data_IF_241492521553
#
_entry.id   IF_241492521553
#
_cell.length_a   1.000
_cell.length_b   1.000
_cell.length_c   1.000
_cell.angle_alpha   90.00
_cell.angle_beta   90.00
_cell.angle_gamma   90.00
#
_symmetry.space_group_name_H-M   'P 1'
#
loop_
_entity.id
_entity.type
_entity.pdbx_description
1 polymer ?
#
# COMPACT_ATOMS: atom_id res chain seq x y z
N UNK A 1 -10.19 -3.72 -25.47
CA UNK A 1 -10.47 -2.49 -25.57
C UNK A 1 -9.18 -1.88 -24.73
N UNK A 2 -8.69 -0.97 -25.59
CA UNK A 2 -7.54 -0.34 -24.71
C UNK A 2 -7.84 0.86 -24.50
N UNK A 3 -8.29 1.29 -23.29
CA UNK A 3 -8.30 2.55 -23.09
C UNK A 3 -7.03 3.96 -23.21
N UNK A 4 -7.81 4.87 -23.64
CA UNK A 4 -6.63 6.38 -23.99
C UNK A 4 -6.46 7.03 -23.19
N UNK A 5 -7.33 6.53 -22.14
CA UNK A 5 -7.05 7.77 -20.96
C UNK A 5 -6.83 7.06 -19.24
N UNK A 6 -6.09 7.48 -18.42
CA UNK A 6 -6.43 6.82 -17.00
C UNK A 6 -6.68 7.83 -16.12
N UNK A 7 -7.39 7.68 -15.46
CA UNK A 7 -7.97 8.30 -14.17
C UNK A 7 -7.51 8.17 -13.00
N UNK A 8 -6.82 8.74 -12.15
CA UNK A 8 -6.05 8.52 -10.66
C UNK A 8 -6.87 9.21 -9.63
N UNK A 9 -8.01 8.89 -8.91
CA UNK A 9 -8.28 10.02 -7.62
C UNK A 9 -7.40 9.02 -6.29
N UNK A 10 -7.02 10.57 -5.47
CA UNK A 10 -7.02 10.08 -4.39
C UNK A 10 -8.38 10.85 -3.44
N UNK A 11 -8.67 9.72 -2.74
CA UNK A 11 -10.03 9.96 -1.76
C UNK A 11 -10.08 9.94 -0.29
N UNK A 12 -10.41 10.85 0.08
CA UNK A 12 -10.27 11.15 1.61
C UNK A 12 -11.48 10.83 2.47
N UNK A 13 -11.75 9.81 3.28
CA UNK A 13 -12.72 9.70 4.18
C UNK A 13 -12.49 10.26 6.24
N UNK A 14 -13.38 11.00 6.52
CA UNK A 14 -13.75 11.22 7.88
C UNK A 14 -13.98 10.25 8.62
N UNK A 15 -13.08 9.28 9.31
CA UNK A 15 -13.62 8.34 10.35
C UNK A 15 -14.07 8.47 11.61
N UNK A 16 -13.87 10.19 11.87
CA UNK A 16 -14.50 10.16 13.06
C UNK A 16 -16.57 10.38 12.93
N UNK A 17 -16.59 10.14 11.57
CA UNK A 17 -18.37 9.79 11.58
C UNK A 17 -18.59 8.91 11.97
N UNK A 18 -19.83 8.28 12.21
CA UNK A 18 -20.43 7.24 11.91
C UNK A 18 -19.94 5.82 11.19
N UNK A 19 -20.14 4.94 11.18
CA UNK A 19 -19.84 4.05 10.08
C UNK A 19 -20.50 4.05 8.57
N UNK A 20 -21.69 4.55 9.10
CA UNK A 20 -22.99 4.23 7.82
C UNK A 20 -22.69 5.94 7.11
N UNK A 21 -22.19 6.55 7.62
CA UNK A 21 -22.15 8.14 6.90
C UNK A 21 -20.77 8.14 6.30
N UNK A 22 -19.34 8.02 6.96
CA UNK A 22 -18.51 8.08 6.28
C UNK A 22 -17.90 7.63 4.90
N UNK A 23 -18.37 6.74 4.16
CA UNK A 23 -18.65 5.78 3.39
C UNK A 23 -19.25 6.63 2.08
N UNK A 24 -20.44 7.27 2.57
CA UNK A 24 -21.44 8.16 1.90
C UNK A 24 -20.92 9.19 1.14
N UNK A 25 -21.27 9.29 -0.34
CA UNK A 25 -20.43 9.87 -1.47
C UNK A 25 -20.40 11.96 -0.68
N UNK A 26 -21.30 12.31 -0.20
CA UNK A 26 -21.55 13.51 0.96
C UNK A 26 -20.07 13.85 0.89
N UNK A 27 -19.70 12.32 2.18
CA UNK A 27 -18.66 12.64 3.32
C UNK A 27 -16.98 12.43 2.84
N UNK A 28 -16.87 11.72 1.26
CA UNK A 28 -15.78 11.79 0.95
C UNK A 28 -15.15 13.00 0.03
N UNK A 29 -13.90 13.03 0.21
CA UNK A 29 -13.57 14.33 0.15
C UNK A 29 -12.93 13.66 -1.46
N UNK A 30 -12.47 14.52 -2.24
CA UNK A 30 -11.93 14.30 -3.39
C UNK A 30 -10.67 15.57 -3.31
N UNK A 31 -9.36 14.53 -2.71
CA UNK A 31 -8.21 15.67 -2.43
C UNK A 31 -7.45 15.45 -3.63
N UNK A 32 -7.35 15.00 -4.86
CA UNK A 32 -6.19 14.90 -5.91
C UNK A 32 -6.99 14.24 -6.64
N UNK A 33 -6.91 14.49 -8.11
CA UNK A 33 -7.54 14.06 -9.27
C UNK A 33 -6.05 13.99 -10.52
N UNK A 34 -5.77 12.99 -10.60
CA UNK A 34 -4.77 13.23 -11.62
C UNK A 34 -5.29 12.42 -13.14
N UNK A 35 -5.33 12.88 -14.27
CA UNK A 35 -5.70 12.92 -15.35
C UNK A 35 -4.00 12.46 -16.07
N UNK A 36 -4.17 11.47 -17.56
CA UNK A 36 -3.25 11.01 -18.12
C UNK A 36 -3.49 10.61 -19.15
N UNK A 37 -3.20 10.32 -20.12
CA UNK A 37 -3.01 9.16 -21.16
C UNK A 37 -2.53 8.09 -20.44
N UNK A 38 -1.52 7.91 -19.42
CA UNK A 38 -0.94 6.48 -18.83
C UNK A 38 -1.09 7.21 -16.86
N UNK A 39 -1.02 5.69 -16.45
CA UNK A 39 -0.89 5.77 -14.83
C UNK A 39 0.33 6.79 -14.19
N UNK A 40 0.52 7.33 -13.75
CA UNK A 40 1.21 8.23 -13.29
C UNK A 40 2.47 7.31 -13.14
N UNK A 41 2.17 5.79 -12.49
CA UNK A 41 3.47 5.10 -11.81
C UNK A 41 4.34 5.70 -10.73
N UNK A 42 5.87 5.87 -10.98
CA UNK A 42 6.42 6.80 -9.90
C UNK A 42 6.36 8.01 -9.43
N UNK A 43 5.61 8.62 -10.50
CA UNK A 43 5.59 10.33 -10.28
C UNK A 43 4.20 10.92 -9.64
N UNK A 44 3.64 9.84 -8.95
CA UNK A 44 2.43 10.11 -7.99
C UNK A 44 3.00 10.66 -6.89
N UNK A 45 3.99 10.50 -6.48
CA UNK A 45 5.29 11.32 -5.28
C UNK A 45 5.23 12.70 -5.21
N UNK A 46 5.25 12.95 -6.81
CA UNK A 46 5.69 14.61 -7.00
C UNK A 46 3.80 14.64 -6.48
N UNK A 47 2.80 14.30 -6.86
CA UNK A 47 1.00 14.95 -6.85
C UNK A 47 1.29 14.69 -5.34
N UNK A 48 2.03 13.87 -4.41
CA UNK A 48 1.10 13.47 -3.07
C UNK A 48 2.32 14.85 -2.33
N UNK A 49 2.93 14.87 -2.40
CA UNK A 49 4.14 16.01 -1.83
C UNK A 49 3.31 16.92 -1.06
N UNK A 50 2.54 18.17 -1.76
CA UNK A 50 1.84 19.08 -0.95
C UNK A 50 1.00 18.30 -0.27
N UNK A 51 -0.15 17.25 -0.37
CA UNK A 51 -0.66 17.10 0.55
C UNK A 51 -0.16 16.08 2.02
N UNK A 52 0.99 15.86 1.82
CA UNK A 52 1.47 14.98 2.39
C UNK A 52 2.21 16.22 3.54
N UNK A 53 2.44 17.28 3.40
CA UNK A 53 3.16 18.20 4.33
C UNK A 53 2.15 19.24 4.72
N UNK A 54 0.86 18.81 4.06
CA UNK A 54 -0.21 19.22 4.91
C UNK A 54 -0.95 18.55 6.29
N UNK A 55 -0.38 16.86 6.05
CA UNK A 55 -0.58 16.27 6.82
C UNK A 55 -0.05 15.60 7.94
N UNK A 56 0.98 16.55 7.87
CA UNK A 56 2.36 16.66 8.98
C UNK A 56 1.99 17.39 9.57
N UNK A 57 1.85 18.81 9.05
CA UNK A 57 1.23 19.88 10.07
C UNK A 57 0.53 19.89 10.79
N UNK A 58 -1.27 19.11 9.70
CA UNK A 58 -2.10 18.91 11.01
C UNK A 58 -1.51 17.48 12.31
N UNK A 59 -0.40 17.05 11.90
CA UNK A 59 -0.14 15.75 12.76
C UNK A 59 0.10 16.28 13.94
N UNK A 60 1.42 17.56 13.59
CA UNK A 60 2.68 18.03 14.40
C UNK A 60 2.36 19.14 15.07
N UNK A 61 2.12 19.85 14.41
CA UNK A 61 1.18 21.63 15.49
C UNK A 61 -0.09 21.38 15.17
N UNK A 62 -0.75 21.36 14.55
CA UNK A 62 -2.30 21.58 14.13
C UNK A 62 -2.73 22.22 13.40
N UNK A 63 -3.82 22.95 12.94
CA UNK A 63 -4.22 24.20 12.42
C UNK A 63 -5.30 24.76 12.94
N UNK A 64 -5.12 26.12 13.45
CA UNK A 64 -6.29 26.54 14.02
C UNK A 64 -8.01 26.83 13.36
N UNK A 65 -8.54 26.37 13.74
CA UNK A 65 -10.07 26.01 12.72
C UNK A 65 -10.87 27.05 13.63
N UNK A 66 -12.13 27.22 12.70
CA UNK A 66 -13.11 28.13 13.71
C UNK A 66 -14.06 26.82 13.86
N UNK A 67 -14.90 26.81 14.85
CA UNK A 67 -16.09 25.33 14.96
C UNK A 67 -17.68 26.38 14.89
N UNK A 68 -18.47 26.28 13.61
CA UNK A 68 -18.78 26.83 13.19
C UNK A 68 -20.35 26.56 13.88
N UNK A 69 -20.56 25.44 14.63
CA UNK A 69 -21.43 25.14 16.07
C UNK A 69 -21.04 25.66 17.21
N UNK A 70 -20.14 25.25 17.64
CA UNK A 70 -19.50 26.02 19.21
C UNK A 70 -19.23 27.01 19.19
N UNK A 71 -19.18 27.86 17.64
CA UNK A 71 -18.50 29.52 17.91
C UNK A 71 -17.09 29.36 18.78
N UNK A 72 -16.60 28.95 18.80
CA UNK A 72 -15.32 28.57 18.82
C UNK A 72 -14.08 28.56 18.10
N UNK A 73 -12.89 29.12 18.30
CA UNK A 73 -11.59 28.41 17.69
C UNK A 73 -10.83 27.12 18.44
N UNK A 74 -10.62 26.22 17.45
CA UNK A 74 -9.93 25.01 18.09
C UNK A 74 -8.49 24.43 17.46
N UNK A 75 -8.07 24.00 17.76
CA UNK A 75 -6.53 23.34 16.70
C UNK A 75 -7.03 22.07 16.52
N UNK A 76 -7.17 21.77 14.88
CA UNK A 76 -7.21 20.74 14.42
C UNK A 76 -6.31 19.70 13.79
N UNK A 77 -6.21 18.65 14.51
CA UNK A 77 -5.23 17.62 14.40
C UNK A 77 -5.78 16.46 13.48
N UNK A 78 -5.08 16.25 12.71
CA UNK A 78 -5.52 15.14 11.79
C UNK A 78 -4.46 13.94 11.66
N UNK A 79 -4.42 12.71 11.73
CA UNK A 79 -3.68 11.50 11.35
C UNK A 79 -4.65 10.92 10.53
N UNK A 80 -3.72 10.65 9.44
CA UNK A 80 -4.22 9.30 8.39
C UNK A 80 -4.93 7.88 9.42
N UNK A 81 -5.40 7.37 9.52
CA UNK A 81 -5.46 6.10 10.20
C UNK A 81 -5.65 4.98 9.14
N UNK A 82 -5.93 4.68 8.17
CA UNK A 82 -5.41 3.54 7.08
C UNK A 82 -5.51 4.01 5.83
N UNK A 83 -4.99 3.31 4.55
CA UNK A 83 -5.04 4.11 3.27
C UNK A 83 -5.42 2.28 2.44
N UNK A 84 -6.23 2.52 1.68
CA UNK A 84 -7.08 1.60 0.56
C UNK A 84 -6.66 1.71 -0.55
N UNK A 85 -5.94 0.50 -0.97
CA UNK A 85 -5.38 0.44 -2.31
C UNK A 85 -5.91 -0.60 -3.14
N UNK A 86 -5.72 -0.66 -4.72
CA UNK A 86 -5.60 -1.30 -5.11
C UNK A 86 -3.96 -2.01 -5.46
N UNK A 87 -4.20 -3.03 -5.64
CA UNK A 87 -2.38 -4.12 -6.16
C UNK A 87 -1.75 -3.28 -6.55
N UNK A 88 -1.81 -2.77 -8.20
CA UNK A 88 -0.84 -1.41 -8.89
C UNK A 88 -0.71 -0.57 -8.12
N UNK A 89 -2.10 0.50 -7.30
CA UNK A 89 -1.80 1.69 -6.74
C UNK A 89 -1.17 1.33 -5.29
N UNK A 90 -1.18 0.45 -5.10
CA UNK A 90 -0.33 -0.12 -3.90
C UNK A 90 1.29 -0.22 -3.93
N UNK A 91 1.37 -0.83 -5.22
CA UNK A 91 2.86 -0.99 -5.98
C UNK A 91 3.77 0.11 -5.97
N UNK A 92 3.01 1.58 -6.28
CA UNK A 92 3.37 2.85 -6.85
C UNK A 92 3.42 3.69 -5.21
N UNK A 93 2.61 3.71 -4.59
CA UNK A 93 2.35 4.53 -3.18
C UNK A 93 3.88 3.68 -2.27
N UNK A 94 3.65 2.44 -2.46
CA UNK A 94 4.80 1.62 -0.86
C UNK A 94 6.09 1.43 -1.83
N UNK A 95 6.57 1.69 -3.14
CA UNK A 95 7.13 1.14 -3.89
C UNK A 95 7.40 -0.10 -4.07
N UNK A 96 6.78 -1.04 -3.37
CA UNK A 96 7.12 -2.84 -3.37
C UNK A 96 6.45 -3.27 -4.99
N UNK A 97 7.65 -4.11 -5.17
CA UNK A 97 7.31 -4.79 -6.34
C UNK A 97 6.13 -5.78 -6.18
N UNK A 98 4.84 -5.38 -6.78
CA UNK A 98 3.47 -6.03 -6.36
C UNK A 98 3.50 -6.71 -8.12
N UNK A 99 4.55 -7.22 -8.58
CA UNK A 99 4.75 -8.18 -10.05
C UNK A 99 6.20 -9.09 -9.55
N UNK A 100 5.98 -10.16 -10.32
CA UNK A 100 7.30 -11.01 -10.45
C UNK A 100 6.88 -11.81 -9.16
N UNK A 101 7.82 -12.81 -9.06
CA UNK A 101 8.09 -13.82 -7.95
C UNK A 101 7.56 -13.11 -6.38
N UNK A 102 7.54 -12.16 -6.46
CA UNK A 102 7.60 -11.89 -5.21
C UNK A 102 6.73 -10.38 -4.90
N UNK A 103 5.21 -10.93 -5.39
CA UNK A 103 4.48 -9.96 -5.67
C UNK A 103 2.93 -9.37 -4.23
N UNK A 104 3.78 -10.56 -3.10
CA UNK A 104 2.96 -10.59 -2.08
C UNK A 104 3.83 -10.08 -0.75
N UNK A 105 2.71 -8.54 -0.69
CA UNK A 105 3.61 -7.75 0.65
C UNK A 105 3.73 -8.21 1.99
N UNK A 106 2.71 -9.52 2.46
CA UNK A 106 2.36 -10.66 3.70
C UNK A 106 3.99 -11.48 3.15
N UNK A 107 3.88 -12.41 2.10
CA UNK A 107 4.94 -13.25 2.53
C UNK A 107 6.12 -12.33 1.91
N UNK A 108 6.66 -11.65 1.34
CA UNK A 108 7.70 -10.80 1.14
C UNK A 108 8.24 -11.92 0.40
N UNK A 109 9.79 -11.85 0.67
CA UNK A 109 10.77 -12.86 0.17
C UNK A 109 10.39 -14.20 0.79
N UNK A 110 9.60 -14.52 1.72
CA UNK A 110 9.03 -15.66 1.66
C UNK A 110 7.89 -16.29 0.31
N UNK A 111 7.73 -15.11 -0.61
CA UNK A 111 6.80 -15.76 -1.74
C UNK A 111 7.22 -16.85 -2.20
N UNK A 112 5.83 -17.93 -2.27
CA UNK A 112 6.28 -19.17 -2.79
C UNK A 112 5.87 -18.67 -4.39
N UNK A 113 6.58 -18.50 -5.47
CA UNK A 113 5.71 -18.63 -6.86
C UNK A 113 6.86 -19.48 -7.55
N UNK A 114 5.11 -20.18 -8.74
CA UNK A 114 6.06 -21.18 -9.70
C UNK A 114 5.64 -20.14 -10.82
N UNK A 115 6.60 -20.40 -12.25
CA UNK A 115 6.32 -19.97 -13.05
C UNK A 115 6.45 -21.16 -14.28
N UNK A 116 4.74 -21.12 -14.27
CA UNK A 116 3.91 -22.14 -15.73
C UNK A 116 4.69 -21.71 -16.84
N UNK A 117 5.44 -22.41 -17.87
CA UNK A 117 5.68 -22.48 -18.56
C UNK A 117 5.39 -22.28 -19.91
N UNK A 118 4.20 -23.10 -19.96
CA UNK A 118 3.07 -23.53 -20.97
C UNK A 118 2.14 -21.88 -20.83
N UNK A 119 1.80 -21.85 -19.82
CA UNK A 119 0.67 -19.93 -19.76
C UNK A 119 1.86 -18.92 -19.50
N UNK A 120 2.87 -19.23 -19.70
CA UNK A 120 3.65 -17.89 -19.67
C UNK A 120 3.25 -17.17 -18.44
N UNK A 121 2.87 -17.70 -17.10
CA UNK A 121 2.01 -16.57 -15.74
C UNK A 121 3.27 -17.37 -14.80
N UNK A 122 3.09 -16.30 -13.41
CA UNK A 122 3.70 -16.68 -12.14
C UNK A 122 2.37 -17.08 -12.25
N UNK A 123 2.54 -18.23 -10.87
CA UNK A 123 1.64 -18.13 -9.55
C UNK A 123 1.90 -18.66 -8.24
N UNK A 124 1.19 -18.01 -7.50
CA UNK A 124 1.91 -17.92 -6.19
C UNK A 124 0.87 -19.14 -5.09
N UNK A 125 1.99 -19.90 -4.82
CA UNK A 125 1.34 -21.10 -3.90
C UNK A 125 1.83 -20.80 -2.33
N UNK A 126 1.88 -21.81 -1.57
CA UNK A 126 1.77 -21.91 -0.27
C UNK A 126 0.87 -21.35 0.25
N UNK A 127 -0.46 -21.22 -0.38
CA UNK A 127 -1.37 -20.05 0.92
C UNK A 127 -1.61 -21.02 2.22
N UNK A 128 -1.64 -22.17 2.09
CA UNK A 128 -1.76 -23.10 3.22
C UNK A 128 -1.21 -22.89 4.44
N UNK A 129 -0.25 -22.16 4.01
CA UNK A 129 0.61 -21.64 5.87
C UNK A 129 -0.33 -20.86 6.55
N UNK A 130 -0.99 -19.99 5.61
CA UNK A 130 -2.59 -19.64 6.58
C UNK A 130 -2.82 -20.11 7.13
N UNK A 131 -3.52 -21.23 7.16
CA UNK A 131 -4.66 -22.23 8.06
C UNK A 131 -3.73 -22.59 9.01
N UNK A 132 -4.74 -22.46 9.98
CA UNK A 132 -4.33 -23.18 11.31
C UNK A 132 -3.31 -24.34 11.53
N UNK A 133 -2.46 -24.98 12.19
CA UNK A 133 -1.51 -25.83 12.12
C UNK A 133 -2.12 -26.81 11.79
N UNK A 134 -3.37 -27.44 12.55
CA UNK A 134 -3.70 -28.50 13.11
C UNK A 134 -4.72 -28.35 11.58
N UNK A 135 -4.81 -27.64 10.54
CA UNK A 135 -6.22 -27.81 9.79
C UNK A 135 -5.72 -29.00 8.43
N UNK A 136 -7.35 -29.79 8.34
CA UNK A 136 -6.70 -31.23 7.54
C UNK A 136 -6.42 -30.56 5.91
N UNK A 137 -6.54 -29.24 5.64
CA UNK A 137 -5.78 -29.04 3.83
C UNK A 137 -4.12 -28.88 3.70
N UNK A 138 -3.36 -28.61 5.48
CA UNK A 138 -2.65 -28.76 4.84
C UNK A 138 -1.71 -30.36 5.06
N UNK A 139 -2.68 -31.13 5.15
CA UNK A 139 -2.30 -32.78 4.63
C UNK A 139 -2.47 -33.13 3.25
N UNK A 140 -3.30 -32.64 2.48
CA UNK A 140 -4.08 -32.98 1.50
C UNK A 140 -2.66 -32.71 0.69
N UNK A 141 -2.15 -33.10 0.16
CA UNK A 141 -1.20 -33.20 -1.04
C UNK A 141 -1.67 -33.53 -2.61
N UNK A 142 -2.85 -34.09 -2.72
CA UNK A 142 -2.91 -34.81 -4.12
C UNK A 142 -4.10 -33.39 -4.64
N UNK A 143 -4.89 -32.83 -3.77
CA UNK A 143 -5.57 -31.82 -4.37
C UNK A 143 -4.84 -29.98 -4.18
N UNK A 144 -3.68 -30.43 -3.90
CA UNK A 144 -2.69 -28.90 -3.96
C UNK A 144 -1.45 -29.07 -4.73
N UNK A 145 -0.34 -28.69 -3.96
CA UNK A 145 1.00 -28.56 -4.81
C UNK A 145 2.03 -30.14 -4.48
N UNK A 146 1.24 -31.20 -4.32
CA UNK A 146 1.81 -32.32 -3.56
C UNK A 146 2.39 -32.63 -2.62
N UNK A 147 2.70 -31.17 -1.98
CA UNK A 147 3.32 -31.65 -0.34
C UNK A 147 2.74 -31.45 0.60
N UNK A 148 2.83 -31.44 1.76
CA UNK A 148 2.25 -31.61 2.89
C UNK A 148 2.86 -29.89 3.83
N UNK A 149 1.89 -28.86 4.21
CA UNK A 149 2.19 -27.87 4.63
C UNK A 149 2.51 -27.66 6.07
N UNK A 150 3.63 -27.20 6.09
CA UNK A 150 3.97 -27.75 7.99
C UNK A 150 4.55 -25.81 8.16
N UNK A 151 5.02 -25.11 6.97
CA UNK A 151 5.49 -23.56 7.58
C UNK A 151 4.55 -23.10 7.75
N UNK A 152 4.74 -22.07 8.81
CA UNK A 152 4.31 -20.87 9.82
C UNK A 152 3.70 -19.71 8.68
N UNK A 153 2.97 -19.19 8.92
CA UNK A 153 2.29 -17.38 8.61
C UNK A 153 3.96 -17.02 9.16
N UNK A 154 4.64 -16.32 7.94
CA UNK A 154 5.57 -15.11 7.97
C UNK A 154 4.96 -14.26 9.11
N UNK A 155 5.84 -14.42 10.39
CA UNK A 155 5.99 -13.28 11.62
C UNK A 155 5.73 -11.79 11.22
N UNK A 156 4.88 -11.09 11.66
CA UNK A 156 4.25 -9.77 11.64
C UNK A 156 6.09 -8.92 11.56
N UNK A 157 6.09 -7.99 10.72
CA UNK A 157 7.32 -7.23 11.25
C UNK A 157 6.88 -5.88 11.41
N UNK A 158 7.87 -4.99 12.03
CA UNK A 158 7.65 -3.81 12.02
C UNK A 158 8.07 -3.31 11.03
N UNK A 159 6.73 -2.45 9.84
CA UNK A 159 7.44 -1.51 9.35
C UNK A 159 7.97 -0.58 9.14
N UNK A 160 7.97 0.14 10.33
CA UNK A 160 8.78 1.35 10.54
C UNK A 160 10.38 1.06 10.45
N UNK A 161 10.60 0.25 11.28
CA UNK A 161 11.90 -0.78 11.44
C UNK A 161 12.34 -0.98 9.84
N UNK A 162 11.41 -0.99 8.89
CA UNK A 162 12.60 -1.74 7.79
C UNK A 162 12.22 -0.32 6.79
N UNK A 163 11.94 0.75 6.84
CA UNK A 163 12.18 2.33 5.98
C UNK A 163 13.09 3.41 6.76
N UNK A 164 13.13 3.40 7.95
CA UNK A 164 13.76 4.29 8.94
C UNK A 164 15.17 4.66 8.14
N UNK A 165 15.84 4.21 7.93
CA UNK A 165 17.23 3.92 7.06
C UNK A 165 17.62 3.84 6.42
N UNK A 166 16.12 4.05 4.97
CA UNK A 166 16.36 4.03 3.49
C UNK A 166 16.21 5.55 3.24
N UNK A 167 18.04 5.37 1.98
CA UNK A 167 18.01 6.68 1.58
C UNK A 167 17.01 7.16 0.68
N UNK A 168 16.14 7.98 0.94
CA UNK A 168 15.37 8.04 -0.51
C UNK A 168 15.37 9.18 -1.64
N UNK A 169 15.26 8.87 -2.78
CA UNK A 169 15.46 10.06 -3.87
C UNK A 169 14.27 10.15 -3.94
N UNK A 170 13.73 11.43 -4.65
CA UNK A 170 12.59 11.62 -5.52
C UNK A 170 12.96 11.77 -6.90
N UNK A 171 11.35 11.64 -7.45
CA UNK A 171 11.88 11.72 -9.23
C UNK A 171 12.51 10.97 -10.11
N UNK A 172 12.00 11.17 -11.08
CA UNK A 172 12.74 9.73 -12.15
C UNK A 172 14.01 9.58 -12.41
N UNK A 173 14.73 8.46 -12.05
CA UNK A 173 16.04 7.98 -12.15
C UNK A 173 16.27 7.76 -13.68
N UNK A 174 17.63 8.20 -13.88
CA UNK A 174 18.29 7.68 -15.19
C UNK A 174 18.75 6.26 -14.98
N UNK A 175 18.49 5.57 -15.90
CA UNK A 175 19.32 4.21 -15.62
C UNK A 175 20.78 3.72 -15.10
N UNK A 176 21.34 3.60 -13.83
CA UNK A 176 22.07 2.75 -13.67
C UNK A 176 22.20 1.50 -12.93
N UNK A 177 23.13 0.94 -12.90
CA UNK A 177 23.92 -0.34 -12.77
C UNK A 177 23.26 -1.13 -11.51
N UNK A 178 23.21 -2.51 -11.60
CA UNK A 178 23.01 -3.89 -10.69
C UNK A 178 23.57 -3.58 -9.16
N UNK A 179 22.34 -3.86 -8.66
CA UNK A 179 21.92 -4.22 -7.45
C UNK A 179 21.19 -4.35 -6.68
N UNK A 180 20.74 -5.57 -5.98
CA UNK A 180 19.63 -5.91 -5.09
C UNK A 180 18.21 -6.11 -6.09
N UNK A 181 17.96 -7.77 -6.17
CA UNK A 181 16.85 -7.18 -7.30
C UNK A 181 15.21 -8.01 -6.74
N UNK A 182 15.10 -6.65 -5.90
CA UNK A 182 14.12 -7.12 -5.08
C UNK A 182 12.98 -5.73 -4.23
N UNK A 183 13.87 -4.90 -4.50
CA UNK A 183 13.28 -3.29 -4.46
C UNK A 183 13.45 -2.65 -5.74
N UNK A 184 12.30 -2.14 -6.57
CA UNK A 184 12.67 -1.13 -7.10
C UNK A 184 13.12 0.00 -6.40
N UNK A 185 14.86 0.16 -6.55
CA UNK A 185 15.16 0.87 -6.38
C UNK A 185 14.96 2.29 -5.99
N UNK A 186 14.91 2.96 -4.86
CA UNK A 186 13.94 3.48 -3.70
C UNK A 186 13.88 4.88 -4.47
N UNK A 187 12.31 5.18 -4.57
CA UNK A 187 11.65 6.59 -4.46
C UNK A 187 10.54 5.97 -3.09
N UNK A 188 10.85 7.08 -2.63
CA UNK A 188 9.70 6.22 -1.63
C UNK A 188 9.52 7.84 -1.03
N UNK A 189 8.24 8.28 -1.63
CA UNK A 189 7.68 9.74 -0.45
C UNK A 189 7.07 8.73 0.58
N UNK A 190 7.45 8.48 1.71
CA UNK A 190 7.13 7.57 2.47
C UNK A 190 5.55 8.15 3.24
N UNK A 191 4.99 7.20 2.01
CA UNK A 191 3.66 6.61 2.59
C UNK A 191 4.15 5.47 3.36
N UNK A 192 4.56 5.61 4.50
CA UNK A 192 4.14 4.88 5.62
C UNK A 192 3.25 5.50 6.31
N UNK A 193 2.57 5.68 5.21
CA UNK A 193 0.98 5.57 6.23
C UNK A 193 0.73 4.17 6.96
N UNK A 194 0.89 3.83 7.64
CA UNK A 194 0.23 3.12 8.96
C UNK A 194 -0.33 1.74 8.31
N UNK A 195 0.65 0.64 8.11
CA UNK A 195 0.29 -0.83 8.51
C UNK A 195 0.64 -0.76 10.06
N UNK A 196 1.10 0.21 10.60
CA UNK A 196 1.61 -0.40 11.80
C UNK A 196 1.03 0.60 13.20
N UNK A 197 -0.31 1.27 12.56
CA UNK A 197 -0.73 1.72 13.65
C UNK A 197 -2.21 0.76 13.78
N UNK A 198 -2.17 0.16 14.78
CA UNK A 198 -3.44 -1.50 15.60
C UNK A 198 -4.39 -1.26 14.57
N UNK A 199 -4.23 -3.09 14.48
CA UNK A 199 -5.09 -4.18 15.70
C UNK A 199 -3.89 -4.90 15.83
#
# INVERSE_FOLDING_TARGET
>A
MSSRHSTWSVLLCNYNLPPWLCMKRKYIMMTLLIQGPKQPGNDIDVFLAPWIDDLKTLWASGVDVYDAYKKENFILRAMIFCTISDFPAYGNLSGYSTKGKKACPVCEDETHSIWLKNCKKTVYMGHRRFLPAGHSYRKKKDEFDGNTEHRTMRKRFDAFSRVENLNIVLGKRTRAKNESIWKKKINHVGFTILETFRC
#
